data_IF_021274300737
#
_entry.id   IF_021274300737
#
_cell.length_a   1.000
_cell.length_b   1.000
_cell.length_c   1.000
_cell.angle_alpha   90.00
_cell.angle_beta   90.00
_cell.angle_gamma   90.00
#
_symmetry.space_group_name_H-M   'P 1'
#
loop_
_entity.id
_entity.type
_entity.pdbx_description
1 polymer ?
#
# COMPACT_ATOMS: atom_id res chain seq x y z
N UNK A 1 2.43 -9.72 13.23
CA UNK A 1 3.24 -9.79 12.86
C UNK A 1 2.97 -9.17 11.73
N UNK A 2 2.86 -7.33 11.40
CA UNK A 2 2.65 -7.33 9.99
C UNK A 2 4.12 -7.54 9.07
N UNK A 3 4.30 -7.50 7.60
CA UNK A 3 5.78 -7.49 7.28
C UNK A 3 5.56 -6.51 6.59
N UNK A 4 6.44 -5.76 5.84
CA UNK A 4 6.30 -4.59 5.07
C UNK A 4 6.85 -4.97 3.44
N UNK A 5 6.30 -5.49 3.03
CA UNK A 5 6.17 -5.90 1.42
C UNK A 5 6.39 -4.95 0.28
N UNK A 6 6.34 -4.03 0.76
CA UNK A 6 7.09 -2.82 0.12
C UNK A 6 6.36 -1.25 0.35
N UNK A 7 7.21 -0.38 -0.76
CA UNK A 7 7.28 1.36 -0.24
C UNK A 7 6.07 1.62 -1.14
N UNK A 8 5.40 2.85 -1.47
CA UNK A 8 4.41 4.06 -2.34
C UNK A 8 5.69 4.90 -2.51
N UNK A 9 5.84 5.06 -3.83
CA UNK A 9 6.99 6.08 -4.27
C UNK A 9 6.65 6.92 -4.36
N UNK A 10 5.32 7.34 -5.54
CA UNK A 10 5.06 8.37 -5.94
C UNK A 10 3.29 8.25 -5.85
N UNK A 11 2.54 9.65 -5.57
CA UNK A 11 1.22 9.60 -5.52
C UNK A 11 0.34 10.61 -6.34
N UNK A 12 -0.78 9.93 -7.15
CA UNK A 12 -1.39 11.14 -8.33
C UNK A 12 -2.93 11.63 -7.14
N UNK A 13 -2.35 13.03 -6.69
CA UNK A 13 -3.47 13.35 -5.57
C UNK A 13 -4.43 14.05 -6.58
N UNK A 14 -4.71 14.19 -8.14
CA UNK A 14 -5.36 14.35 -8.76
C UNK A 14 -6.16 13.52 -8.70
N UNK A 15 -6.32 12.13 -9.23
CA UNK A 15 -6.68 10.81 -9.41
C UNK A 15 -6.61 9.90 -7.95
N UNK A 16 -6.02 10.09 -6.92
CA UNK A 16 -6.22 9.53 -5.30
C UNK A 16 -5.41 7.79 -5.95
N UNK A 17 -4.21 7.85 -7.25
CA UNK A 17 -3.63 7.14 -7.50
C UNK A 17 -2.27 6.97 -6.91
N UNK A 18 -1.68 5.82 -5.92
CA UNK A 18 -0.26 5.72 -5.57
C UNK A 18 0.30 4.53 -6.52
N UNK A 19 1.71 4.68 -6.67
CA UNK A 19 2.58 3.79 -7.17
C UNK A 19 2.97 2.78 -5.51
N UNK A 20 2.96 1.43 -5.67
CA UNK A 20 3.45 1.11 -4.73
C UNK A 20 4.74 -0.02 -5.57
N UNK A 21 5.95 0.38 -5.19
CA UNK A 21 6.70 -0.51 -5.50
C UNK A 21 7.08 -2.02 -4.04
N UNK A 22 6.31 -3.31 -4.81
CA UNK A 22 7.04 -4.07 -4.32
C UNK A 22 8.10 -4.60 -3.73
N UNK A 23 8.46 -4.70 -2.85
CA UNK A 23 10.10 -5.52 -2.34
C UNK A 23 9.89 -6.62 -2.05
N UNK A 24 9.32 -7.44 -1.30
CA UNK A 24 9.23 -8.58 -0.79
C UNK A 24 7.84 -8.68 -0.44
N UNK A 25 7.28 -10.30 -0.81
CA UNK A 25 6.01 -10.89 -0.97
C UNK A 25 5.12 -10.69 -2.09
N UNK A 26 3.83 -11.09 -1.77
CA UNK A 26 2.73 -10.99 -3.17
C UNK A 26 1.37 -10.16 -2.61
N UNK A 27 0.84 -9.74 -3.71
CA UNK A 27 -0.77 -9.13 -3.35
C UNK A 27 -1.18 -9.68 -4.15
N UNK A 28 -2.54 -10.19 -3.35
CA UNK A 28 -3.13 -10.63 -3.75
C UNK A 28 -4.94 -10.32 -3.73
N UNK A 29 -5.87 -10.52 -4.65
CA UNK A 29 -6.97 -9.72 -4.34
C UNK A 29 -7.75 -10.65 -3.02
N UNK A 30 -8.16 -9.95 -2.31
CA UNK A 30 -8.78 -10.26 -0.88
C UNK A 30 -7.83 -9.90 0.42
N UNK A 31 -6.83 -9.49 0.09
CA UNK A 31 -5.36 -9.57 1.09
C UNK A 31 -6.27 -7.64 1.97
N UNK A 32 -5.66 -7.72 3.05
CA UNK A 32 -5.94 -6.65 4.05
C UNK A 32 -4.33 -5.98 3.73
N UNK A 33 -4.02 -4.94 3.56
CA UNK A 33 -2.69 -4.17 3.56
C UNK A 33 -2.64 -3.40 4.45
N UNK A 34 -1.88 -2.55 5.38
CA UNK A 34 -0.98 -1.29 6.12
C UNK A 34 -0.12 -0.37 5.23
N UNK A 35 -1.12 0.91 5.33
CA UNK A 35 -0.93 1.92 4.76
C UNK A 35 -0.34 2.83 5.53
N UNK A 36 0.83 2.77 5.86
CA UNK A 36 1.53 3.60 7.17
C UNK A 36 2.74 4.77 6.46
N UNK A 37 2.18 6.05 6.31
CA UNK A 37 3.20 6.84 5.96
C UNK A 37 3.28 8.52 7.20
N UNK A 38 3.66 9.22 6.72
CA UNK A 38 3.83 10.74 7.60
C UNK A 38 2.78 11.34 8.38
N UNK A 39 1.45 11.67 7.04
CA UNK A 39 -0.03 11.78 7.13
C UNK A 39 -1.17 10.81 7.24
N UNK A 40 -0.21 9.96 7.07
CA UNK A 40 -1.55 8.72 6.54
C UNK A 40 -1.50 7.78 7.58
N UNK A 41 -2.32 6.61 8.23
CA UNK A 41 -2.39 5.40 8.46
C UNK A 41 -3.75 4.97 8.57
N UNK A 42 -3.76 4.17 8.03
CA UNK A 42 -5.09 3.21 7.44
C UNK A 42 -5.18 1.94 6.90
N UNK A 43 -5.81 1.01 7.03
CA UNK A 43 -5.92 -0.73 6.62
C UNK A 43 -6.54 -0.59 4.70
N UNK A 44 -6.27 -1.48 3.99
CA UNK A 44 -7.09 -1.24 2.94
C UNK A 44 -7.25 -3.09 2.65
N UNK A 45 -8.57 -2.80 1.90
CA UNK A 45 -8.90 -4.22 1.50
C UNK A 45 -8.06 -3.90 0.00
N UNK A 46 -7.96 -5.36 -0.77
CA UNK A 46 -7.57 -4.99 -2.29
C UNK A 46 -8.73 -5.98 -2.44
N UNK A 47 -9.20 -5.19 -3.56
CA UNK A 47 -11.14 -5.56 -4.27
C UNK A 47 -10.41 -5.91 -5.72
#
# INVERSE_FOLDING_TARGET
MEEEIGKITHYFSKINVGILELSKGTLQVGDTIHIKGHTSDFYQKIE
#
